data_IF_315671287652
#
_entry.id   IF_315671287652
#
_cell.length_a   1.000
_cell.length_b   1.000
_cell.length_c   1.000
_cell.angle_alpha   90.00
_cell.angle_beta   90.00
_cell.angle_gamma   90.00
#
_symmetry.space_group_name_H-M   'P 1'
#
loop_
_entity.id
_entity.type
_entity.pdbx_description
1 polymer ?
#
# COMPACT_ATOMS: atom_id res chain seq x y z
N UNK A 1 -5.77 77.83 -17.12
CA UNK A 1 -6.04 77.02 -18.35
C UNK A 1 -4.71 75.57 -18.24
N UNK A 2 -3.14 75.76 -18.23
CA UNK A 2 -1.97 75.15 -17.18
C UNK A 2 -2.68 73.91 -16.29
N UNK A 3 -3.15 73.90 -15.42
CA UNK A 3 -3.39 73.45 -13.72
C UNK A 3 -4.53 72.12 -14.31
N UNK A 4 -5.28 72.59 -15.10
CA UNK A 4 -6.48 71.88 -15.50
C UNK A 4 -6.20 70.86 -16.33
N UNK A 5 -5.24 71.32 -17.46
CA UNK A 5 -4.36 70.12 -18.85
C UNK A 5 -3.53 69.24 -17.51
N UNK A 6 -3.10 69.58 -16.94
CA UNK A 6 -2.35 68.51 -15.85
C UNK A 6 -3.13 67.92 -15.09
N UNK A 7 -4.15 68.42 -14.44
CA UNK A 7 -5.38 67.64 -13.22
C UNK A 7 -5.59 66.25 -14.57
N UNK A 8 -6.65 66.86 -16.08
CA UNK A 8 -7.09 66.07 -16.85
C UNK A 8 -5.85 64.70 -17.47
N UNK A 9 -4.53 65.07 -17.80
CA UNK A 9 -3.53 64.42 -17.83
C UNK A 9 -3.22 62.92 -17.04
N UNK A 10 -3.42 63.41 -15.77
CA UNK A 10 -3.22 62.35 -14.40
C UNK A 10 -4.31 61.25 -14.02
N UNK A 11 -5.38 61.88 -14.75
CA UNK A 11 -6.51 61.20 -14.68
C UNK A 11 -7.27 60.33 -15.49
N UNK A 12 -5.98 60.97 -16.60
CA UNK A 12 -6.17 59.48 -18.28
C UNK A 12 -5.22 58.45 -17.51
N UNK A 13 -4.07 59.10 -16.94
CA UNK A 13 -3.17 58.03 -16.47
C UNK A 13 -3.51 57.08 -15.47
N UNK A 14 -4.36 57.61 -13.97
CA UNK A 14 -5.07 56.93 -13.38
C UNK A 14 -6.25 56.18 -14.27
N UNK A 15 -6.74 56.54 -14.68
CA UNK A 15 -7.99 55.78 -15.45
C UNK A 15 -7.17 54.68 -16.35
N UNK A 16 -6.09 55.12 -17.00
CA UNK A 16 -5.39 53.64 -18.11
C UNK A 16 -4.59 52.96 -16.98
N UNK A 17 -4.41 52.67 -15.67
CA UNK A 17 -4.14 51.80 -14.60
C UNK A 17 -5.12 51.32 -14.05
N UNK A 18 -6.04 52.13 -13.57
CA UNK A 18 -7.05 51.71 -12.67
C UNK A 18 -8.22 50.47 -13.34
N UNK A 19 -8.30 51.15 -14.83
CA UNK A 19 -9.36 50.20 -15.02
C UNK A 19 -8.79 48.64 -15.38
N UNK A 20 -7.45 48.56 -15.95
CA UNK A 20 -6.84 47.33 -16.56
C UNK A 20 -6.65 46.37 -14.72
N UNK A 21 -6.63 47.23 -13.89
CA UNK A 21 -6.32 46.66 -12.70
C UNK A 21 -7.61 45.80 -12.04
N UNK A 22 -8.80 46.61 -12.01
CA UNK A 22 -10.22 46.47 -11.64
C UNK A 22 -10.44 45.17 -12.42
N UNK A 23 -10.28 45.49 -13.39
CA UNK A 23 -10.52 44.13 -14.54
C UNK A 23 -10.01 43.07 -14.46
N UNK A 24 -8.73 43.44 -14.09
CA UNK A 24 -8.08 41.81 -13.72
C UNK A 24 -8.24 41.51 -12.17
N UNK A 25 -8.21 42.22 -11.42
CA UNK A 25 -9.15 41.56 -9.78
C UNK A 25 -10.43 40.63 -10.50
N UNK A 26 -11.35 41.66 -10.98
CA UNK A 26 -12.49 41.24 -11.83
C UNK A 26 -12.49 39.93 -11.71
N UNK A 27 -11.68 39.49 -13.28
CA UNK A 27 -11.28 38.13 -13.76
C UNK A 27 -10.64 37.11 -12.86
N UNK A 28 -10.01 37.60 -11.93
CA UNK A 28 -9.22 36.81 -10.87
C UNK A 28 -10.18 36.19 -9.83
N UNK A 29 -10.93 37.11 -9.39
CA UNK A 29 -12.19 36.82 -8.70
C UNK A 29 -13.43 35.78 -9.45
N UNK A 30 -13.94 36.21 -10.22
CA UNK A 30 -14.43 35.25 -11.05
C UNK A 30 -14.03 33.88 -11.46
N UNK A 31 -13.11 33.76 -11.63
CA UNK A 31 -12.25 32.63 -11.93
C UNK A 31 -12.20 31.75 -10.67
N UNK A 32 -11.85 32.57 -9.45
CA UNK A 32 -11.77 31.88 -8.20
C UNK A 32 -13.14 31.29 -7.59
N UNK A 33 -14.11 32.19 -8.16
CA UNK A 33 -15.55 31.37 -7.75
C UNK A 33 -16.18 30.30 -8.83
N UNK A 34 -15.50 30.35 -9.94
CA UNK A 34 -15.58 29.32 -11.10
C UNK A 34 -14.94 28.02 -10.46
N UNK A 35 -13.55 28.43 -10.07
CA UNK A 35 -12.56 27.04 -9.74
C UNK A 35 -13.57 26.62 -8.35
N UNK A 36 -13.96 27.74 -7.23
CA UNK A 36 -14.33 26.67 -6.33
C UNK A 36 -15.72 26.14 -6.12
N UNK A 37 -16.74 26.79 -7.33
CA UNK A 37 -17.71 26.09 -7.73
C UNK A 37 -17.64 24.55 -8.68
N UNK A 38 -16.46 24.65 -9.20
CA UNK A 38 -15.93 23.22 -9.69
C UNK A 38 -15.80 22.32 -8.47
N UNK A 39 -14.65 22.69 -7.94
CA UNK A 39 -14.40 21.82 -6.30
C UNK A 39 -15.69 21.62 -5.86
N UNK A 40 -16.62 22.28 -5.47
CA UNK A 40 -17.62 22.02 -5.16
C UNK A 40 -18.23 21.43 -5.49
N UNK A 41 -18.85 20.84 -6.67
CA UNK A 41 -19.19 19.86 -7.63
C UNK A 41 -18.55 19.06 -7.50
N UNK A 42 -17.34 18.89 -7.65
CA UNK A 42 -16.86 17.17 -7.49
C UNK A 42 -16.57 16.64 -6.38
N UNK A 43 -16.84 17.53 -4.62
CA UNK A 43 -16.84 17.20 -3.85
C UNK A 43 -18.47 16.32 -3.54
N UNK A 44 -19.56 17.10 -4.01
CA UNK A 44 -20.91 16.66 -4.38
C UNK A 44 -20.47 15.23 -4.96
N UNK A 45 -20.10 15.41 -6.27
CA UNK A 45 -19.73 13.65 -7.11
C UNK A 45 -19.02 12.86 -6.15
N UNK A 46 -17.93 13.36 -5.40
CA UNK A 46 -17.41 12.07 -4.50
C UNK A 46 -18.50 11.48 -3.62
N UNK A 47 -19.14 12.35 -3.34
CA UNK A 47 -20.23 11.87 -2.04
C UNK A 47 -21.37 11.26 -2.36
N UNK A 48 -22.00 11.26 -3.86
CA UNK A 48 -22.74 10.53 -4.98
C UNK A 48 -22.08 8.71 -4.62
N UNK A 49 -20.72 8.87 -5.62
CA UNK A 49 -20.22 7.70 -5.11
C UNK A 49 -19.88 7.18 -3.77
N UNK A 50 -20.15 7.92 -2.80
CA UNK A 50 -20.00 7.32 -1.36
C UNK A 50 -18.50 7.28 -0.71
N UNK A 51 -17.96 8.40 -1.26
CA UNK A 51 -16.66 8.93 -0.72
C UNK A 51 -16.94 9.34 0.74
N UNK A 52 -15.98 9.44 1.41
CA UNK A 52 -15.93 10.62 2.54
C UNK A 52 -15.40 11.86 1.99
N UNK A 53 -16.15 12.79 1.95
CA UNK A 53 -15.89 14.07 2.00
C UNK A 53 -14.94 14.79 3.10
N UNK A 54 -15.24 14.28 4.04
CA UNK A 54 -15.03 14.88 5.48
C UNK A 54 -13.90 14.28 6.35
N UNK A 55 -12.98 15.03 7.24
CA UNK A 55 -12.54 14.22 8.09
C UNK A 55 -12.85 13.14 9.43
N UNK A 56 -14.82 13.72 9.67
CA UNK A 56 -15.46 13.21 10.54
C UNK A 56 -16.07 12.25 9.52
N UNK A 57 -16.72 12.18 8.97
CA UNK A 57 -16.49 10.91 7.95
C UNK A 57 -15.60 9.92 7.94
N UNK A 58 -14.76 10.18 7.24
CA UNK A 58 -13.47 9.06 7.58
C UNK A 58 -13.13 8.89 8.94
N UNK A 59 -13.22 9.63 9.89
CA UNK A 59 -12.94 8.88 10.93
C UNK A 59 -14.37 8.11 11.45
N UNK A 60 -14.81 8.09 11.38
CA UNK A 60 -16.07 7.24 11.51
C UNK A 60 -15.89 5.50 10.53
N UNK A 61 -15.03 5.51 9.62
CA UNK A 61 -15.11 4.33 8.85
C UNK A 61 -13.68 3.44 9.45
N UNK A 62 -12.68 4.32 10.51
CA UNK A 62 -12.04 3.99 10.86
C UNK A 62 -11.46 3.80 12.67
N UNK A 63 -12.90 4.10 13.31
CA UNK A 63 -13.04 3.63 14.85
C UNK A 63 -13.36 2.63 15.96
N UNK A 64 -12.43 2.81 16.36
CA UNK A 64 -12.38 1.34 17.28
C UNK A 64 -12.36 1.51 18.84
N UNK A 65 -13.47 0.73 19.93
CA UNK A 65 -13.26 0.74 20.49
C UNK A 65 -12.34 0.88 21.37
N UNK A 66 -11.51 1.44 22.39
CA UNK A 66 -10.46 1.41 22.82
C UNK A 66 -9.87 0.19 23.85
N UNK A 67 -10.84 -0.31 24.29
CA UNK A 67 -10.67 -1.99 24.65
C UNK A 67 -10.44 -2.69 23.44
N UNK A 68 -10.56 -2.43 22.64
CA UNK A 68 -10.17 -3.01 20.96
C UNK A 68 -9.28 -2.76 19.97
N UNK A 69 -8.73 -1.52 20.65
CA UNK A 69 -8.07 -0.65 19.45
C UNK A 69 -6.39 -0.87 20.13
N UNK A 70 -5.72 -1.96 19.24
CA UNK A 70 -4.06 -2.00 18.94
C UNK A 70 -2.92 -0.43 19.14
N UNK A 71 -3.17 -0.05 18.72
CA UNK A 71 -2.49 1.72 18.22
C UNK A 71 -1.92 1.25 19.61
N UNK A 72 -2.86 2.02 20.98
CA UNK A 72 -1.87 1.94 22.09
C UNK A 72 -0.55 1.22 22.36
N UNK A 73 -1.21 -0.32 22.08
CA UNK A 73 -0.26 -1.04 22.24
C UNK A 73 0.75 -1.25 21.29
N UNK A 74 0.49 -1.05 20.46
CA UNK A 74 1.74 -0.60 19.35
C UNK A 74 2.56 0.30 19.39
N UNK A 75 2.16 1.51 19.90
CA UNK A 75 3.29 2.51 20.26
C UNK A 75 3.96 1.96 21.38
N UNK A 76 3.86 1.82 22.37
CA UNK A 76 4.31 1.19 23.16
C UNK A 76 5.67 0.24 23.09
N UNK A 77 4.89 -0.89 22.37
CA UNK A 77 5.67 -1.85 21.43
C UNK A 77 6.73 -1.31 20.45
N UNK A 78 6.45 0.31 20.04
CA UNK A 78 7.54 0.26 19.11
C UNK A 78 8.36 1.02 19.77
N UNK A 79 7.85 2.03 21.32
CA UNK A 79 9.02 2.21 22.61
C UNK A 79 10.03 0.81 23.24
N UNK A 80 9.76 0.13 23.38
CA UNK A 80 10.56 -1.39 24.01
C UNK A 80 11.19 -1.97 22.57
N UNK A 81 11.06 -2.01 21.33
CA UNK A 81 11.59 -1.84 20.23
C UNK A 81 12.75 -1.25 19.95
N UNK A 82 12.75 -0.10 20.25
CA UNK A 82 13.62 0.91 20.39
C UNK A 82 14.92 0.80 21.31
N UNK A 83 14.16 0.40 22.81
CA UNK A 83 15.28 0.18 23.80
C UNK A 83 16.10 -0.91 23.41
N UNK A 84 15.51 -2.00 22.70
CA UNK A 84 16.25 -3.20 22.25
C UNK A 84 17.45 -2.72 21.05
N UNK A 85 17.15 -1.74 20.13
CA UNK A 85 18.10 -1.38 19.23
C UNK A 85 19.36 -0.69 19.98
N UNK A 86 18.54 0.25 20.89
CA UNK A 86 19.82 0.62 21.64
C UNK A 86 20.65 0.14 22.31
N UNK A 87 20.70 -0.98 22.98
CA UNK A 87 21.78 -1.59 23.40
C UNK A 87 22.29 -2.08 23.30
N UNK A 88 24.09 -1.82 23.83
CA UNK A 88 24.95 -2.13 23.42
C UNK A 88 25.05 -3.06 22.78
N UNK A 89 25.71 -3.88 21.71
CA UNK A 89 25.85 -4.54 20.96
C UNK A 89 27.65 -5.61 20.45
N UNK A 90 27.79 -6.12 20.82
CA UNK A 90 29.04 -6.53 20.79
C UNK A 90 29.40 -6.91 19.38
N UNK A 91 28.42 -7.70 18.04
CA UNK A 91 28.26 -7.00 16.89
C UNK A 91 27.14 -6.24 16.59
N UNK A 92 27.49 -5.10 15.93
CA UNK A 92 26.88 -4.34 15.10
C UNK A 92 25.16 -5.10 14.24
N UNK A 93 23.98 -4.51 14.76
CA UNK A 93 23.08 -5.61 13.70
C UNK A 93 23.84 -5.23 12.09
N UNK A 94 23.71 -6.18 10.86
CA UNK A 94 24.09 -5.95 9.26
C UNK A 94 23.23 -4.58 9.05
N UNK A 95 24.28 -3.43 8.39
CA UNK A 95 23.71 -2.81 7.77
C UNK A 95 22.81 -2.35 6.63
N UNK A 96 22.61 -3.34 5.88
CA UNK A 96 21.68 -4.43 5.00
C UNK A 96 20.64 -5.43 5.98
N UNK A 97 20.06 -4.55 7.23
CA UNK A 97 19.06 -5.55 8.03
C UNK A 97 18.11 -6.39 7.54
N UNK A 98 17.97 -6.32 5.96
CA UNK A 98 16.73 -6.87 5.48
C UNK A 98 17.20 -7.93 4.29
N UNK A 99 18.41 -7.96 3.84
CA UNK A 99 18.35 -9.42 3.08
C UNK A 99 17.81 -10.43 3.55
N UNK A 100 17.52 -10.67 4.85
CA UNK A 100 16.69 -11.86 5.49
C UNK A 100 15.79 -12.04 5.32
N UNK A 101 14.83 -12.01 3.76
CA UNK A 101 13.82 -12.79 3.26
C UNK A 101 14.28 -13.82 3.01
N UNK A 102 15.70 -14.23 3.18
CA UNK A 102 16.18 -15.56 2.85
C UNK A 102 16.64 -16.31 3.83
N UNK A 103 16.47 -17.03 4.50
CA UNK A 103 16.87 -17.75 5.60
C UNK A 103 17.04 -19.09 4.56
N UNK A 104 18.65 -19.47 4.23
CA UNK A 104 19.02 -20.43 3.57
C UNK A 104 18.72 -21.91 4.37
N UNK A 105 16.98 -22.21 4.84
CA UNK A 105 17.44 -23.62 5.74
C UNK A 105 18.78 -24.70 5.65
N UNK A 106 19.43 -24.41 4.21
CA UNK A 106 20.48 -25.33 3.73
C UNK A 106 21.76 -24.86 4.34
N UNK A 107 21.80 -24.00 4.79
CA UNK A 107 23.16 -23.29 5.15
C UNK A 107 22.97 -23.42 6.92
N UNK A 108 23.50 -24.01 7.81
CA UNK A 108 23.66 -23.64 9.20
C UNK A 108 24.16 -22.55 9.59
N UNK A 109 25.50 -21.89 9.16
CA UNK A 109 25.65 -20.57 9.70
C UNK A 109 24.65 -19.71 9.61
N UNK A 110 23.90 -19.55 8.58
CA UNK A 110 22.85 -18.12 8.55
C UNK A 110 21.54 -18.90 9.59
N UNK A 111 21.54 -19.98 9.90
CA UNK A 111 20.77 -20.66 11.25
C UNK A 111 21.29 -20.05 12.90
N UNK A 112 22.34 -19.85 12.66
CA UNK A 112 22.88 -19.39 14.04
C UNK A 112 23.12 -17.90 14.45
N UNK A 113 23.20 -17.10 13.21
CA UNK A 113 23.09 -15.43 12.42
C UNK A 113 21.72 -15.19 13.21
N UNK A 114 20.24 -16.14 12.69
CA UNK A 114 19.67 -15.79 12.86
C UNK A 114 18.89 -15.75 13.77
N UNK A 115 18.99 -16.72 14.79
CA UNK A 115 19.04 -16.46 16.29
C UNK A 115 19.20 -16.25 16.94
N UNK A 116 20.62 -15.71 16.91
CA UNK A 116 21.30 -14.63 17.31
C UNK A 116 20.68 -12.78 17.17
N UNK A 117 19.88 -12.82 16.04
CA UNK A 117 19.24 -11.54 15.63
C UNK A 117 17.31 -11.47 16.66
N UNK A 118 17.25 -12.57 16.40
CA UNK A 118 16.18 -12.75 16.79
C UNK A 118 15.49 -12.59 18.24
N UNK A 119 16.65 -13.30 18.51
CA UNK A 119 16.47 -13.74 20.30
C UNK A 119 16.42 -12.67 21.67
N UNK A 120 16.81 -11.06 20.97
CA UNK A 120 16.79 -10.36 21.79
C UNK A 120 15.25 -9.55 21.77
N UNK A 121 14.62 -10.05 21.03
CA UNK A 121 13.24 -9.23 20.71
C UNK A 121 12.37 -10.17 21.03
N UNK A 122 12.59 -11.32 21.78
CA UNK A 122 11.38 -12.25 22.42
C UNK A 122 10.17 -11.88 23.17
N UNK A 123 10.63 -10.83 24.38
CA UNK A 123 9.03 -10.23 25.22
C UNK A 123 8.94 -9.17 23.95
N UNK A 124 9.41 -7.89 23.02
CA UNK A 124 8.90 -7.68 22.42
C UNK A 124 7.63 -7.97 21.13
N UNK A 125 8.14 -9.50 20.68
CA UNK A 125 6.99 -10.41 19.66
C UNK A 125 5.85 -11.03 20.55
N UNK A 126 6.48 -11.32 21.91
CA UNK A 126 5.19 -11.70 22.59
C UNK A 126 4.32 -10.31 23.04
N UNK A 127 4.62 -9.25 23.15
CA UNK A 127 3.74 -8.59 23.62
C UNK A 127 2.73 -7.71 21.87
N UNK A 128 3.67 -7.89 20.93
CA UNK A 128 3.07 -8.11 19.41
C UNK A 128 1.97 -9.11 19.15
N UNK A 129 2.43 -10.59 19.76
CA UNK A 129 1.42 -11.35 19.28
C UNK A 129 0.28 -11.36 20.19
N UNK A 130 0.20 -10.34 21.31
CA UNK A 130 -1.27 -10.40 22.42
C UNK A 130 -1.75 -9.15 21.76
N UNK A 131 -1.15 -8.01 21.28
CA UNK A 131 -2.00 -6.60 20.67
C UNK A 131 -2.29 -7.33 19.53
N UNK A 132 -1.60 -8.01 18.37
CA UNK A 132 -2.26 -8.37 17.12
C UNK A 132 -3.74 -9.01 17.30
N UNK A 133 -4.17 -9.49 18.61
CA UNK A 133 -5.41 -10.68 18.77
C UNK A 133 -6.18 -9.42 19.20
N UNK A 134 -6.19 -7.84 19.28
CA UNK A 134 -7.32 -7.34 19.23
C UNK A 134 -8.51 -7.14 17.96
N UNK A 135 -9.33 -6.51 17.77
CA UNK A 135 -10.12 -6.99 16.92
C UNK A 135 -9.90 -5.46 16.00
N UNK A 136 -9.59 -4.26 16.10
CA UNK A 136 -9.06 -3.39 15.47
C UNK A 136 -7.87 -2.68 16.10
N UNK A 137 -7.43 -1.24 14.52
CA UNK A 137 -6.67 -0.55 15.25
C UNK A 137 -7.27 1.12 14.86
N UNK A 138 -6.77 1.87 15.53
CA UNK A 138 -7.33 3.34 15.52
C UNK A 138 -5.90 4.12 15.80
N UNK A 139 -5.14 4.74 15.17
CA UNK A 139 -3.77 5.81 15.50
C UNK A 139 -4.53 7.01 15.67
N UNK A 140 -5.75 7.27 15.43
CA UNK A 140 -6.55 8.55 15.62
C UNK A 140 -5.51 9.86 15.53
N UNK A 141 -4.91 9.28 13.74
CA UNK A 141 -4.27 10.99 13.11
C UNK A 141 -5.54 11.68 12.83
N UNK A 142 -4.53 12.79 13.20
CA UNK A 142 -5.09 14.20 12.90
C UNK A 142 -5.44 14.83 11.17
N UNK A 143 -6.06 14.06 10.92
CA UNK A 143 -6.94 14.20 9.35
C UNK A 143 -7.15 15.43 8.70
N UNK A 144 -6.59 16.52 9.99
CA UNK A 144 -6.59 17.95 9.28
C UNK A 144 -5.32 18.52 8.16
N UNK A 145 -4.46 17.87 9.10
CA UNK A 145 -3.13 17.60 8.19
C UNK A 145 -3.16 17.39 6.86
N UNK A 146 -4.19 16.74 5.77
CA UNK A 146 -4.41 16.57 4.71
C UNK A 146 -3.04 15.49 3.95
N UNK A 147 -2.67 16.06 3.11
CA UNK A 147 -1.04 15.41 2.34
C UNK A 147 -0.02 15.08 2.97
N UNK A 148 -0.06 16.35 4.26
CA UNK A 148 1.10 16.48 5.48
C UNK A 148 0.78 15.57 6.42
N UNK A 149 -0.11 14.65 6.19
CA UNK A 149 -0.14 13.61 7.53
C UNK A 149 0.95 12.53 7.56
N UNK A 150 1.78 12.62 8.89
CA UNK A 150 2.75 11.45 9.02
C UNK A 150 2.56 10.26 9.65
N UNK A 151 3.08 9.18 8.87
CA UNK A 151 3.12 7.61 9.84
C UNK A 151 4.16 6.71 10.94
N UNK A 152 4.57 7.73 11.55
CA UNK A 152 6.03 7.39 12.02
C UNK A 152 5.73 5.53 12.37
N UNK A 153 4.71 4.96 12.66
CA UNK A 153 4.43 3.76 13.04
C UNK A 153 4.89 2.47 11.93
N UNK A 154 4.47 3.07 10.61
CA UNK A 154 4.48 2.17 9.73
C UNK A 154 6.03 1.42 9.24
N UNK A 155 7.07 1.84 8.98
CA UNK A 155 8.88 1.47 9.07
C UNK A 155 8.84 0.56 10.57
N UNK A 156 8.44 1.14 11.46
CA UNK A 156 9.14 0.49 12.24
C UNK A 156 7.96 -1.29 12.75
N UNK A 157 6.80 -0.68 12.50
CA UNK A 157 6.18 -2.45 12.42
C UNK A 157 6.24 -3.63 10.98
N UNK A 158 6.85 -2.26 9.83
CA UNK A 158 7.45 -3.47 8.99
C UNK A 158 8.65 -4.01 9.64
N UNK A 159 9.56 -3.56 10.30
CA UNK A 159 11.06 -3.63 10.58
C UNK A 159 10.15 -5.48 11.95
N UNK A 160 9.43 -5.46 12.86
CA UNK A 160 8.53 -6.08 13.50
C UNK A 160 8.32 -6.99 12.98
N UNK A 161 7.41 -6.70 11.86
CA UNK A 161 7.16 -8.18 10.83
C UNK A 161 8.07 -8.89 9.94
N UNK A 162 9.22 -8.14 9.54
CA UNK A 162 10.13 -9.14 9.42
C UNK A 162 10.98 -10.24 10.47
N UNK A 163 10.60 -9.83 11.59
CA UNK A 163 12.04 -10.27 12.37
C UNK A 163 10.69 -11.77 13.23
N UNK A 164 9.11 -11.33 12.94
CA UNK A 164 8.20 -12.31 13.27
C UNK A 164 8.16 -13.64 12.03
N UNK A 165 8.46 -13.25 10.94
CA UNK A 165 8.64 -13.98 9.86
C UNK A 165 9.82 -14.73 9.83
N UNK A 166 10.88 -14.13 10.40
CA UNK A 166 12.41 -15.05 10.29
C UNK A 166 12.04 -15.84 11.68
N UNK A 167 11.47 -15.24 13.20
CA UNK A 167 10.93 -16.16 14.11
C UNK A 167 10.11 -17.69 14.01
N UNK A 168 9.04 -17.08 13.37
CA UNK A 168 8.35 -17.88 12.60
C UNK A 168 9.39 -19.95 11.39
N UNK A 169 9.89 -19.09 10.82
CA UNK A 169 11.15 -20.01 10.07
C UNK A 169 11.86 -20.83 11.26
N UNK A 170 12.26 -19.82 11.60
CA UNK A 170 13.07 -20.94 12.60
C UNK A 170 12.54 -21.73 13.83
N UNK A 171 11.47 -21.40 14.80
CA UNK A 171 10.36 -22.02 15.00
C UNK A 171 10.19 -23.39 14.32
N UNK A 172 9.38 -23.21 13.29
CA UNK A 172 9.27 -24.44 12.17
C UNK A 172 10.54 -25.43 11.57
N UNK A 173 11.67 -24.58 11.61
CA UNK A 173 12.64 -25.96 11.75
C UNK A 173 12.75 -26.66 12.57
N UNK A 174 13.01 -25.99 14.36
CA UNK A 174 12.94 -26.48 15.83
C UNK A 174 12.06 -27.11 15.86
N UNK A 175 10.63 -27.88 14.48
CA UNK A 175 9.59 -28.58 14.79
C UNK A 175 8.51 -27.69 16.05
N UNK A 176 8.83 -26.59 16.43
CA UNK A 176 7.87 -25.87 17.21
C UNK A 176 6.76 -24.96 16.16
N UNK A 177 5.55 -25.95 15.90
CA UNK A 177 4.45 -25.78 14.79
C UNK A 177 3.47 -24.78 14.64
N UNK A 178 3.19 -24.77 16.80
CA UNK A 178 2.57 -23.67 17.30
C UNK A 178 2.73 -22.49 17.20
N UNK A 179 4.37 -22.33 17.55
CA UNK A 179 4.84 -20.78 17.96
C UNK A 179 5.09 -20.47 16.54
N UNK A 180 5.51 -20.94 15.65
CA UNK A 180 5.46 -20.71 14.16
C UNK A 180 4.40 -19.82 13.17
N UNK A 181 3.11 -21.31 13.67
CA UNK A 181 1.82 -20.45 13.15
C UNK A 181 1.14 -19.23 13.65
N UNK A 182 1.64 -18.83 15.17
CA UNK A 182 1.36 -17.75 16.29
C UNK A 182 1.46 -16.62 15.45
N UNK A 183 2.86 -16.93 15.22
CA UNK A 183 3.95 -15.67 14.44
C UNK A 183 3.17 -15.39 13.59
N UNK A 184 3.09 -15.89 12.08
CA UNK A 184 2.37 -15.26 10.88
C UNK A 184 1.39 -15.03 11.03
N UNK A 185 0.12 -15.92 12.03
CA UNK A 185 -1.02 -15.37 12.42
C UNK A 185 -1.04 -13.98 13.00
N UNK A 186 -0.22 -13.56 13.84
CA UNK A 186 0.18 -12.16 14.44
C UNK A 186 0.63 -10.80 13.04
N UNK A 187 1.20 -11.34 12.14
CA UNK A 187 1.73 -10.77 11.31
C UNK A 187 0.76 -10.78 10.32
N UNK A 188 -0.39 -11.35 9.84
CA UNK A 188 -1.53 -11.48 9.07
C UNK A 188 -2.50 -10.43 9.47
N UNK A 189 -2.94 -10.51 11.38
CA UNK A 189 -3.67 -9.43 11.60
C UNK A 189 -3.24 -8.24 12.02
N UNK A 190 -1.51 -7.91 12.09
CA UNK A 190 -1.02 -6.59 11.94
C UNK A 190 -1.62 -6.03 10.68
N UNK A 191 -1.27 -7.13 9.55
CA UNK A 191 -1.92 -6.54 8.11
C UNK A 191 -3.15 -5.98 8.06
N UNK A 192 -4.01 -7.03 8.81
CA UNK A 192 -5.94 -6.24 8.53
C UNK A 192 -5.50 -5.21 9.42
N UNK A 193 -5.15 -4.94 10.51
CA UNK A 193 -4.83 -3.53 10.99
C UNK A 193 -4.47 -2.76 10.23
N UNK A 194 -3.84 -2.50 9.46
CA UNK A 194 -3.13 -1.54 8.19
C UNK A 194 -4.07 -1.81 7.25
N UNK A 195 -4.87 -2.81 7.05
CA UNK A 195 -5.46 -2.69 5.61
C UNK A 195 -6.66 -1.89 6.08
N UNK A 196 -7.31 -2.00 7.03
CA UNK A 196 -8.20 -1.24 7.87
C UNK A 196 -8.36 -0.17 8.12
N UNK A 197 -7.17 1.00 7.98
CA UNK A 197 -6.74 2.01 7.57
C UNK A 197 -7.27 2.78 6.59
N UNK A 198 -7.24 3.52 6.34
CA UNK A 198 -8.04 4.15 5.45
C UNK A 198 -7.08 5.03 4.32
N UNK A 199 -5.50 5.21 4.34
CA UNK A 199 -4.93 5.50 3.88
C UNK A 199 -3.94 4.34 2.77
N UNK A 200 -3.75 4.89 1.85
CA UNK A 200 -3.13 4.38 0.38
C UNK A 200 -1.65 3.79 1.39
N UNK A 201 -1.06 4.71 2.01
CA UNK A 201 0.38 3.85 2.27
C UNK A 201 0.08 2.54 3.31
N UNK A 202 -1.08 2.80 4.15
CA UNK A 202 -1.03 1.90 4.94
C UNK A 202 -1.65 0.71 4.51
N UNK A 203 -2.71 0.59 3.08
CA UNK A 203 -2.72 -0.64 2.31
C UNK A 203 -1.50 -1.01 1.74
N UNK A 204 -0.65 -0.16 1.00
CA UNK A 204 0.62 -0.48 0.75
C UNK A 204 1.60 -1.86 1.64
N UNK A 205 1.43 -0.98 2.65
CA UNK A 205 2.15 -1.29 4.08
C UNK A 205 1.46 -2.67 4.29
N UNK A 206 0.39 -2.93 4.09
CA UNK A 206 -0.56 -3.79 4.67
C UNK A 206 -0.03 -5.11 3.57
N UNK A 207 -0.41 -4.87 2.48
CA UNK A 207 0.01 -5.65 1.29
C UNK A 207 1.56 -6.54 1.50
N UNK A 208 2.81 -5.53 1.41
CA UNK A 208 4.07 -5.95 1.61
C UNK A 208 3.88 -6.84 3.42
N UNK A 209 3.41 -6.45 4.18
CA UNK A 209 3.23 -7.41 5.30
C UNK A 209 2.74 -9.19 4.72
N UNK A 210 1.56 -9.01 3.65
CA UNK A 210 1.30 -10.62 3.63
C UNK A 210 1.68 -10.49 2.97
N UNK A 211 3.14 -10.14 1.95
CA UNK A 211 3.87 -10.90 1.05
C UNK A 211 5.13 -11.30 1.88
N UNK A 212 4.86 -11.26 3.02
CA UNK A 212 6.50 -11.50 3.95
C UNK A 212 5.75 -12.43 4.47
N UNK A 213 4.62 -12.53 5.30
CA UNK A 213 3.90 -13.82 5.75
C UNK A 213 3.86 -14.59 4.41
N UNK A 214 3.44 -15.16 3.84
CA UNK A 214 3.31 -15.68 2.44
C UNK A 214 4.95 -16.20 2.31
N UNK A 215 5.44 -15.15 1.75
CA UNK A 215 7.30 -15.80 1.51
C UNK A 215 7.70 -16.99 2.73
N UNK A 216 7.33 -16.17 3.60
CA UNK A 216 7.81 -17.29 5.37
C UNK A 216 7.17 -18.64 4.94
N UNK A 217 5.77 -18.85 5.00
CA UNK A 217 5.31 -19.53 4.94
C UNK A 217 5.13 -20.78 3.70
N UNK A 218 5.84 -19.74 2.16
CA UNK A 218 6.19 -20.65 1.58
C UNK A 218 7.77 -21.59 1.78
N UNK A 219 8.49 -20.69 2.34
CA UNK A 219 9.89 -21.43 2.58
C UNK A 219 9.61 -22.29 3.90
N UNK A 220 8.67 -21.82 4.82
CA UNK A 220 8.41 -23.42 5.66
C UNK A 220 7.90 -24.93 4.82
N UNK A 221 7.04 -24.71 4.36
CA UNK A 221 6.55 -25.86 3.19
C UNK A 221 7.65 -26.08 2.22
N UNK A 222 8.27 -25.49 1.82
CA UNK A 222 9.76 -25.89 1.25
C UNK A 222 10.88 -26.57 2.17
N UNK A 223 10.72 -25.92 2.83
CA UNK A 223 12.31 -26.63 3.71
C UNK A 223 11.62 -28.04 4.66
N UNK A 224 10.22 -27.78 4.97
CA UNK A 224 9.66 -29.04 5.85
C UNK A 224 8.16 -29.36 5.04
N UNK A 225 8.07 -30.30 3.87
CA UNK A 225 6.86 -29.97 3.48
C UNK A 225 6.13 -31.40 4.01
N UNK A 226 5.57 -31.27 5.51
CA UNK A 226 5.52 -31.93 6.58
C UNK A 226 3.82 -31.27 6.66
N UNK A 227 3.03 -32.06 7.17
CA UNK A 227 1.43 -31.82 7.20
C UNK A 227 1.30 -30.12 8.22
N UNK A 228 1.83 -30.30 8.75
CA UNK A 228 2.12 -28.91 10.07
C UNK A 228 2.03 -28.03 9.29
N UNK A 229 3.76 -27.72 8.15
CA UNK A 229 3.71 -27.00 7.01
C UNK A 229 2.29 -26.02 6.56
N UNK A 230 1.26 -26.89 5.96
CA UNK A 230 0.32 -27.02 5.24
C UNK A 230 -0.25 -26.82 5.95
N UNK A 231 -0.95 -27.36 7.01
CA UNK A 231 -1.67 -26.45 8.09
C UNK A 231 -2.02 -25.13 8.44
N UNK A 232 -0.43 -24.70 8.56
CA UNK A 232 -0.29 -23.80 8.40
C UNK A 232 -0.11 -22.22 7.79
N UNK A 233 0.27 -22.92 6.88
CA UNK A 233 -0.21 -21.98 5.53
C UNK A 233 -2.24 -21.84 4.88
N UNK A 234 -2.49 -23.03 5.52
CA UNK A 234 -4.00 -22.81 4.92
C UNK A 234 -4.81 -21.89 5.91
N UNK A 235 -4.01 -21.74 7.48
CA UNK A 235 -4.67 -20.97 8.70
C UNK A 235 -4.17 -19.57 8.33
N UNK A 236 -2.97 -19.36 8.05
CA UNK A 236 -2.32 -18.06 7.26
C UNK A 236 -3.26 -17.42 6.66
N UNK A 237 -3.66 -18.35 5.31
CA UNK A 237 -4.25 -17.79 4.14
C UNK A 237 -5.90 -17.54 4.85
N UNK A 238 -6.26 -18.26 5.79
CA UNK A 238 -7.79 -17.75 5.99
C UNK A 238 -7.58 -16.51 6.86
N UNK A 239 -6.34 -16.45 7.71
CA UNK A 239 -6.41 -14.95 8.37
C UNK A 239 -6.03 -13.82 7.91
N UNK A 240 -4.97 -13.61 6.25
CA UNK A 240 -4.82 -12.56 5.83
C UNK A 240 -6.43 -12.18 5.49
N UNK A 241 -7.19 -12.93 4.93
CA UNK A 241 -8.68 -12.00 4.29
C UNK A 241 -8.26 -11.77 2.96
N UNK A 242 -9.37 -10.86 2.35
CA UNK A 242 -9.02 -9.91 1.56
C UNK A 242 -7.82 -9.02 1.33
N UNK A 243 -7.88 -8.49 0.24
CA UNK A 243 -6.58 -7.26 0.41
C UNK A 243 -7.90 -6.03 0.09
N UNK A 244 -6.66 -5.26 0.63
CA UNK A 244 -7.14 -3.28 1.09
C UNK A 244 -8.37 -2.98 0.20
N UNK A 245 -9.22 -2.02 0.52
CA UNK A 245 -10.33 -1.92 -0.02
C UNK A 245 -9.85 -0.29 -0.46
N UNK A 246 -10.06 -0.80 -1.86
CA UNK A 246 -9.90 0.90 -2.78
C UNK A 246 -10.72 2.11 -2.54
N UNK A 247 -11.90 1.67 -1.96
CA UNK A 247 -12.94 2.69 -1.78
C UNK A 247 -12.65 3.13 -0.78
N UNK A 248 -12.06 2.63 0.48
CA UNK A 248 -11.68 3.38 1.34
C UNK A 248 -10.27 4.04 1.43
N UNK A 249 -9.18 4.12 0.85
CA UNK A 249 -8.38 4.48 0.75
C UNK A 249 -8.50 5.70 -0.46
N UNK A 250 -8.99 5.57 -1.61
CA UNK A 250 -9.53 6.85 -2.39
C UNK A 250 -10.49 7.35 -1.72
N UNK A 251 -11.28 7.23 -0.47
CA UNK A 251 -11.81 8.14 0.38
C UNK A 251 -10.86 9.12 0.85
N UNK A 252 -10.03 8.47 1.72
CA UNK A 252 -8.82 9.18 2.32
C UNK A 252 -8.35 10.23 1.41
N UNK A 253 -8.30 9.96 0.46
CA UNK A 253 -7.35 11.05 -0.53
C UNK A 253 -8.12 11.94 -1.09
N UNK A 254 -9.76 12.12 -1.16
CA UNK A 254 -10.81 12.99 -1.05
C UNK A 254 -10.51 13.62 -0.22
N UNK A 255 -10.51 13.60 0.57
CA UNK A 255 -10.17 13.86 2.35
C UNK A 255 -9.21 14.74 2.82
N UNK A 256 -8.28 14.41 1.87
CA UNK A 256 -6.83 14.63 1.93
C UNK A 256 -6.51 16.11 1.14
N UNK A 257 -7.36 16.13 0.02
CA UNK A 257 -7.16 17.37 -0.84
C UNK A 257 -8.22 17.98 -0.47
N UNK A 258 -9.32 17.77 -0.35
CA UNK A 258 -10.05 18.81 0.78
C UNK A 258 -8.99 19.97 2.01
N UNK A 259 -9.18 18.64 2.66
CA UNK A 259 -8.02 19.43 4.05
C UNK A 259 -7.26 20.28 3.57
N UNK A 260 -6.32 20.09 2.40
CA UNK A 260 -5.19 20.88 1.96
C UNK A 260 -6.19 21.77 1.13
N UNK A 261 -7.22 21.89 0.63
CA UNK A 261 -8.05 23.09 -0.27
C UNK A 261 -8.54 23.98 0.68
N UNK A 262 -8.52 23.16 1.85
CA UNK A 262 -9.59 24.65 2.70
C UNK A 262 -8.77 25.06 3.60
N UNK A 263 -7.61 25.42 3.34
CA UNK A 263 -6.43 25.81 4.35
C UNK A 263 -5.75 24.78 4.60
N UNK A 264 -5.69 23.53 4.55
CA UNK A 264 -4.14 22.66 5.49
C UNK A 264 -2.87 23.43 5.05
N UNK A 265 -1.91 23.04 5.38
CA UNK A 265 -0.18 23.68 5.64
C UNK A 265 -0.20 23.02 3.94
N UNK A 266 0.49 23.49 3.00
CA UNK A 266 1.13 22.80 1.81
C UNK A 266 2.24 21.97 2.04
N UNK A 267 2.30 20.80 1.68
CA UNK A 267 2.74 19.85 2.52
C UNK A 267 4.41 20.38 1.98
N UNK A 268 5.16 19.33 3.14
CA UNK A 268 6.39 20.19 3.66
C UNK A 268 7.69 19.80 2.62
N UNK A 269 7.46 18.99 1.52
CA UNK A 269 8.45 18.79 0.54
C UNK A 269 8.67 20.03 -0.78
N UNK A 270 7.54 20.90 -0.47
CA UNK A 270 6.81 22.22 -1.53
C UNK A 270 7.60 23.29 -1.28
N UNK A 271 8.40 22.94 0.10
CA UNK A 271 8.50 24.31 1.02
C UNK A 271 9.58 25.09 -0.08
N UNK A 272 10.18 24.27 -0.35
CA UNK A 272 11.84 24.48 -1.48
C UNK A 272 11.42 25.03 -3.05
N UNK A 273 10.10 24.75 -3.97
CA UNK A 273 10.00 25.49 -4.59
C UNK A 273 8.83 26.81 -4.19
N UNK A 274 9.48 27.50 -5.00
CA UNK A 274 8.85 28.89 -4.98
C UNK A 274 6.98 28.73 -5.36
N UNK A 275 5.88 28.51 -4.68
CA UNK A 275 4.62 28.18 -5.13
C UNK A 275 4.09 29.36 -5.82
N UNK A 276 4.03 29.00 -7.29
CA UNK A 276 4.09 30.50 -7.77
C UNK A 276 2.17 30.32 -8.16
N UNK A 277 1.73 29.35 -7.79
CA UNK A 277 0.56 28.40 -8.18
C UNK A 277 -0.39 28.63 -7.08
N UNK A 278 -0.12 28.65 -5.44
CA UNK A 278 -1.08 28.39 -4.86
C UNK A 278 -1.74 29.58 -4.24
N UNK A 279 -0.56 30.72 -4.78
CA UNK A 279 -0.87 31.84 -3.50
C UNK A 279 -1.92 32.17 -4.93
N UNK A 280 -2.50 31.99 -5.74
CA UNK A 280 -3.50 31.85 -6.23
C UNK A 280 -4.93 31.20 -6.03
N UNK A 281 -5.97 31.68 -5.05
CA UNK A 281 -6.95 30.58 -5.32
C UNK A 281 -7.85 30.54 -5.93
N UNK A 282 -7.81 30.84 -7.31
CA UNK A 282 -8.16 30.46 -8.43
C UNK A 282 -7.80 29.26 -9.07
N UNK A 283 -6.78 29.05 -8.53
CA UNK A 283 -5.68 27.75 -9.53
C UNK A 283 -5.87 26.68 -8.68
N UNK A 284 -5.79 27.36 -7.39
CA UNK A 284 -5.60 26.03 -6.48
C UNK A 284 -7.26 25.53 -6.06
N UNK A 285 -8.25 25.83 -6.15
CA UNK A 285 -9.40 25.25 -6.16
C UNK A 285 -9.75 24.67 -7.71
N UNK A 286 -9.45 25.03 -8.64
CA UNK A 286 -9.41 24.07 -9.53
C UNK A 286 -8.13 22.83 -9.86
N UNK A 287 -7.52 23.39 -9.73
CA UNK A 287 -6.24 21.94 -9.47
C UNK A 287 -6.72 21.11 -8.13
N UNK A 288 -7.26 21.14 -7.38
CA UNK A 288 -8.36 20.45 -6.44
C UNK A 288 -9.20 19.62 -7.10
N UNK A 289 -9.96 20.58 -7.78
CA UNK A 289 -11.36 20.18 -8.79
C UNK A 289 -10.71 19.03 -9.56
N UNK A 290 -9.57 19.53 -10.23
CA UNK A 290 -9.24 18.50 -10.87
C UNK A 290 -8.38 16.68 -10.45
N UNK A 291 -7.53 17.27 -9.47
CA UNK A 291 -7.37 16.00 -8.97
C UNK A 291 -8.24 15.02 -8.07
N UNK A 292 -9.49 15.90 -7.40
CA UNK A 292 -11.28 14.93 -6.78
C UNK A 292 -11.44 14.41 -8.26
N UNK A 293 -11.86 14.99 -9.36
CA UNK A 293 -12.58 14.48 -10.65
C UNK A 293 -11.38 13.19 -11.02
N UNK A 294 -10.29 12.99 -11.15
CA UNK A 294 -9.53 12.21 -11.53
C UNK A 294 -9.46 11.09 -10.46
N UNK A 295 -9.30 11.03 -9.26
CA UNK A 295 -9.54 9.94 -7.82
C UNK A 295 -10.91 9.23 -8.20
N UNK A 296 -11.99 10.02 -8.15
CA UNK A 296 -13.25 10.00 -8.39
C UNK A 296 -13.49 8.94 -9.82
N UNK A 297 -13.14 9.40 -10.97
CA UNK A 297 -12.89 8.69 -12.32
C UNK A 297 -11.94 7.32 -11.89
N UNK A 298 -10.71 7.11 -11.72
CA UNK A 298 -9.93 5.52 -11.19
C UNK A 298 -11.22 5.32 -10.03
N UNK A 299 -11.81 5.77 -9.35
CA UNK A 299 -12.57 5.06 -8.17
C UNK A 299 -13.65 4.11 -8.99
N UNK A 300 -13.85 5.17 -9.81
CA UNK A 300 -15.41 4.14 -10.57
C UNK A 300 -14.73 3.12 -11.98
N UNK A 301 -13.69 3.68 -12.51
CA UNK A 301 -12.49 2.69 -12.85
C UNK A 301 -12.30 1.18 -12.43
N UNK A 302 -11.74 1.48 -11.35
CA UNK A 302 -11.74 0.59 -10.83
C UNK A 302 -12.64 -0.55 -9.90
N UNK A 303 -13.86 -0.06 -9.52
CA UNK A 303 -14.86 -0.57 -8.66
C UNK A 303 -15.58 -1.66 -9.78
N UNK A 304 -15.54 -0.98 -11.22
CA UNK A 304 -15.89 -1.50 -12.02
C UNK A 304 -15.39 -3.58 -12.53
N UNK A 305 -14.71 -4.11 -11.47
CA UNK A 305 -14.22 -5.59 -11.67
C UNK A 305 -13.48 -5.35 -9.83
N UNK A 306 -14.21 -6.40 -9.12
CA UNK A 306 -13.90 -6.42 -7.63
C UNK A 306 -12.81 -6.91 -7.00
N UNK A 307 -12.41 -7.91 -8.22
CA UNK A 307 -10.72 -8.21 -7.96
C UNK A 307 -9.70 -7.38 -8.77
N UNK A 308 -10.05 -6.28 -9.07
CA UNK A 308 -9.29 -5.60 -9.59
C UNK A 308 -8.19 -6.34 -11.07
N UNK A 309 -8.43 -7.12 -11.44
CA UNK A 309 -8.35 -7.80 -13.05
C UNK A 309 -7.92 -7.10 -14.17
N UNK A 310 -7.44 -7.28 -15.11
CA UNK A 310 -6.89 -6.82 -16.41
C UNK A 310 -8.47 -5.56 -16.77
N UNK A 311 -9.58 -6.03 -16.60
CA UNK A 311 -10.51 -5.40 -16.97
C UNK A 311 -10.01 -3.50 -16.06
N UNK A 312 -10.25 -3.76 -14.90
CA UNK A 312 -10.24 -2.94 -14.31
C UNK A 312 -8.77 -2.05 -14.76
N UNK A 313 -7.57 -2.94 -14.81
CA UNK A 313 -6.70 -1.45 -15.41
C UNK A 313 -6.42 -1.49 -16.45
N UNK A 314 -7.03 -1.85 -17.58
CA UNK A 314 -7.39 -1.43 -19.10
C UNK A 314 -8.58 -0.10 -18.98
N UNK A 315 -9.45 -0.07 -18.04
CA UNK A 315 -10.19 1.65 -17.59
C UNK A 315 -9.25 2.29 -16.51
N UNK A 316 -8.48 2.06 -15.72
CA UNK A 316 -7.55 2.79 -15.67
C UNK A 316 -6.82 3.66 -16.48
N UNK A 317 -6.15 3.21 -17.17
CA UNK A 317 -5.38 3.22 -18.28
C UNK A 317 -6.06 3.90 -19.58
N UNK A 318 -7.41 4.27 -19.71
CA UNK A 318 -8.62 5.15 -19.87
C UNK A 318 -8.51 6.12 -19.67
N UNK A 319 -8.46 6.23 -18.32
CA UNK A 319 -8.70 7.37 -17.53
C UNK A 319 -7.19 8.12 -17.45
N UNK A 320 -6.40 7.15 -17.75
CA UNK A 320 -4.67 7.93 -17.56
C UNK A 320 -4.85 8.80 -18.96
N UNK A 321 -4.86 8.40 -19.95
CA UNK A 321 -5.23 9.15 -21.62
C UNK A 321 -6.11 10.29 -21.55
N UNK A 322 -7.07 9.85 -20.79
CA UNK A 322 -8.28 11.10 -20.60
C UNK A 322 -7.50 11.99 -19.62
N UNK A 323 -6.57 11.67 -18.90
CA UNK A 323 -6.15 12.88 -18.25
C UNK A 323 -4.76 13.58 -19.09
N UNK A 324 -3.97 12.60 -19.61
CA UNK A 324 -3.05 13.03 -20.45
C UNK A 324 -3.32 14.13 -21.37
N UNK A 325 -4.56 13.64 -22.42
CA UNK A 325 -5.41 14.32 -23.21
C UNK A 325 -5.69 16.02 -23.09
N UNK A 326 -5.74 16.41 -21.29
CA UNK A 326 -5.93 17.72 -20.56
C UNK A 326 -4.69 18.44 -20.35
N UNK A 327 -4.99 19.35 -21.32
CA UNK A 327 -3.35 20.21 -21.37
C UNK A 327 -3.41 21.33 -20.38
N UNK A 328 -4.90 21.21 -19.68
CA UNK A 328 -4.86 22.62 -18.90
C UNK A 328 -3.87 22.60 -17.22
N UNK A 329 -3.47 23.54 -17.23
CA UNK A 329 -2.45 23.56 -15.59
C UNK A 329 -3.09 22.46 -14.40
N UNK A 330 -4.23 23.04 -14.61
CA UNK A 330 -5.28 22.02 -12.92
C UNK A 330 -4.79 20.45 -13.83
N UNK A 331 -5.21 20.24 -14.09
CA UNK A 331 -5.00 18.67 -14.62
C UNK A 331 -3.74 17.94 -14.79
N UNK A 332 -2.50 19.01 -15.53
CA UNK A 332 -1.12 18.61 -15.34
C UNK A 332 -0.71 18.40 -13.91
N UNK A 333 -1.09 19.23 -13.28
CA UNK A 333 -0.99 19.21 -11.59
C UNK A 333 -1.67 18.03 -11.18
N UNK A 334 -2.87 18.09 -10.90
CA UNK A 334 -3.24 16.56 -11.22
C UNK A 334 -2.89 15.17 -11.05
N UNK A 335 -2.50 15.29 -12.69
CA UNK A 335 -1.77 13.67 -12.94
C UNK A 335 -0.58 13.69 -12.02
N UNK A 336 0.31 14.54 -11.56
CA UNK A 336 1.51 14.58 -10.88
C UNK A 336 0.73 14.21 -9.32
N UNK A 337 -0.09 14.36 -8.94
CA UNK A 337 -0.40 13.89 -7.12
C UNK A 337 -1.62 12.94 -7.36
N UNK A 338 -2.29 12.55 -9.01
CA UNK A 338 -3.34 10.93 -8.41
C UNK A 338 -2.82 10.02 -9.02
N UNK A 339 -1.93 10.08 -9.56
CA UNK A 339 -1.00 8.64 -10.45
C UNK A 339 -0.90 7.48 -9.00
N UNK A 340 -1.31 7.80 -7.87
CA UNK A 340 -1.22 6.22 -7.20
C UNK A 340 -1.98 5.20 -7.52
N UNK A 341 -3.43 5.06 -7.60
CA UNK A 341 -4.00 4.56 -7.87
C UNK A 341 -4.10 3.17 -8.89
N UNK A 342 -3.52 3.30 -10.13
CA UNK A 342 -2.90 2.40 -10.71
C UNK A 342 -2.01 1.42 -10.29
N UNK A 343 -1.17 1.61 -9.64
CA UNK A 343 -0.22 1.16 -9.56
C UNK A 343 -0.64 0.42 -7.58
N UNK A 344 -1.40 1.14 -7.22
CA UNK A 344 -1.63 0.76 -5.51
C UNK A 344 -2.69 -0.81 -5.93
N UNK A 345 -3.63 -0.50 -7.04
CA UNK A 345 -4.35 -1.81 -7.81
C UNK A 345 -3.53 -3.18 -8.42
N UNK A 346 -2.33 -2.17 -9.18
CA UNK A 346 -1.29 -3.14 -9.40
C UNK A 346 -1.00 -4.67 -8.33
N UNK A 347 -0.88 -3.17 -6.82
CA UNK A 347 -0.05 -4.26 -6.15
C UNK A 347 -1.09 -5.13 -4.70
N UNK A 348 -2.42 -4.60 -5.14
CA UNK A 348 -3.53 -5.41 -4.62
C UNK A 348 -3.16 -6.90 -5.33
N UNK A 349 -3.39 -6.72 -6.33
CA UNK A 349 -3.70 -8.01 -7.25
C UNK A 349 -2.12 -8.69 -7.03
N UNK A 350 -1.55 -7.99 -7.63
CA UNK A 350 -0.14 -8.71 -7.10
C UNK A 350 -0.14 -9.70 -5.83
N UNK A 351 -0.68 -8.93 -4.66
CA UNK A 351 -0.66 -9.67 -3.40
C UNK A 351 -1.35 -10.77 -3.69
N UNK A 352 -2.64 -10.32 -3.85
CA UNK A 352 -3.86 -11.54 -4.30
C UNK A 352 -3.00 -13.03 -4.96
N UNK A 353 -2.49 -12.57 -5.79
CA UNK A 353 -2.23 -13.64 -6.84
C UNK A 353 -0.73 -14.60 -5.87
N UNK A 354 -0.25 -13.93 -5.25
CA UNK A 354 0.97 -14.47 -4.16
C UNK A 354 0.35 -15.45 -2.87
N UNK A 355 -1.02 -14.80 -2.54
CA UNK A 355 -1.82 -15.83 -1.94
C UNK A 355 -2.58 -16.80 -2.46
N UNK A 356 -2.72 -16.51 -3.88
CA UNK A 356 -3.65 -17.89 -4.50
C UNK A 356 -2.46 -19.05 -4.77
N UNK A 357 -1.20 -18.47 -5.48
CA UNK A 357 -0.11 -19.63 -5.95
C UNK A 357 0.74 -19.93 -4.51
N UNK A 358 0.21 -19.34 -3.08
CA UNK A 358 0.72 -20.14 -1.99
C UNK A 358 -0.74 -21.45 -1.98
N UNK A 359 -1.90 -21.05 -1.98
CA UNK A 359 -2.18 -22.00 -1.77
C UNK A 359 -2.28 -23.42 -3.05
N UNK A 360 -2.11 -23.04 -3.94
CA UNK A 360 -1.55 -23.62 -5.06
C UNK A 360 -0.38 -24.74 -5.03
N UNK A 361 0.33 -24.09 -4.66
CA UNK A 361 1.84 -24.51 -3.87
C UNK A 361 1.63 -25.84 -3.05
N UNK A 362 1.19 -24.90 -2.10
CA UNK A 362 0.92 -26.01 -1.53
C UNK A 362 0.07 -27.18 -1.41
N UNK A 363 -1.22 -27.04 -1.94
CA UNK A 363 -2.55 -28.03 -2.55
C UNK A 363 -1.22 -29.11 -3.86
N UNK A 364 0.36 -28.63 -4.45
CA UNK A 364 1.02 -29.44 -5.01
C UNK A 364 2.07 -30.57 -4.52
N UNK A 365 2.19 -29.82 -3.35
CA UNK A 365 3.14 -30.13 -2.56
C UNK A 365 2.37 -31.22 -1.29
N UNK A 366 1.10 -31.07 -1.05
CA UNK A 366 0.29 -32.16 -0.71
C UNK A 366 -0.05 -33.22 -1.23
N UNK A 367 -0.26 -33.03 -2.38
CA UNK A 367 -0.41 -34.12 -3.80
C UNK A 367 0.61 -34.87 -3.54
N UNK A 368 1.92 -34.31 -3.92
CA UNK A 368 3.02 -35.04 -3.76
C UNK A 368 3.18 -36.09 -3.07
N UNK A 369 3.12 -35.58 -1.58
CA UNK A 369 3.35 -36.19 -0.24
C UNK A 369 2.36 -37.37 -0.09
N UNK A 370 0.68 -37.38 -0.80
CA UNK A 370 0.07 -38.34 -1.08
C UNK A 370 0.57 -39.51 -2.07
N UNK A 371 0.95 -39.06 -3.18
CA UNK A 371 1.28 -39.84 -4.60
C UNK A 371 2.24 -39.95 -5.15
N UNK A 372 3.45 -39.71 -3.85
CA UNK A 372 4.51 -40.07 -4.25
C UNK A 372 5.82 -38.73 -5.24
N UNK A 373 4.74 -38.28 -6.59
CA UNK A 373 4.95 -38.10 -7.32
C UNK A 373 3.62 -36.11 -7.51
N UNK A 374 4.57 -35.34 -8.37
CA UNK A 374 3.60 -33.85 -8.62
C UNK A 374 2.78 -34.76 -10.12
N UNK A 375 1.52 -33.63 -9.76
CA UNK A 375 0.54 -34.17 -11.02
C UNK A 375 1.03 -33.37 -12.22
N UNK A 376 0.47 -34.55 -13.16
CA UNK A 376 0.73 -33.67 -15.04
C UNK A 376 0.21 -32.45 -15.70
N UNK A 377 -0.71 -32.06 -14.95
CA UNK A 377 -1.39 -30.56 -15.27
C UNK A 377 -1.48 -30.48 -13.72
N UNK A 378 -2.19 -28.85 -13.76
CA UNK A 378 -2.15 -28.13 -12.41
C UNK A 378 -3.73 -28.52 -12.26
N UNK A 379 -4.22 -28.92 -10.89
CA UNK A 379 -5.61 -29.52 -10.56
C UNK A 379 -6.43 -28.63 -10.13
N UNK A 380 -7.82 -28.88 -10.78
CA UNK A 380 -8.33 -27.89 -10.85
C UNK A 380 -8.63 -27.04 -9.20
N UNK A 381 -8.52 -26.14 -8.77
CA UNK A 381 -8.53 -25.76 -7.30
C UNK A 381 -9.40 -24.43 -7.61
N UNK A 382 -10.29 -23.69 -8.67
CA UNK A 382 -11.35 -23.17 -8.83
C UNK A 382 -10.55 -21.78 -9.13
N UNK A 383 -11.10 -20.99 -8.64
CA UNK A 383 -10.26 -19.37 -8.23
C UNK A 383 -8.93 -19.64 -7.91
N UNK A 384 -8.31 -20.82 -7.54
CA UNK A 384 -7.16 -20.61 -6.98
C UNK A 384 -5.96 -21.15 -8.14
N UNK A 385 -7.02 -21.47 -9.02
CA UNK A 385 -5.91 -21.52 -10.26
C UNK A 385 -5.59 -21.12 -11.29
N UNK A 386 -6.83 -19.44 -11.32
CA UNK A 386 -6.44 -18.68 -12.36
C UNK A 386 -5.81 -17.20 -11.28
N UNK A 387 -4.74 -17.02 -11.93
CA UNK A 387 -3.80 -16.10 -12.18
C UNK A 387 -4.70 -14.57 -11.87
N UNK A 388 -4.99 -13.51 -10.84
CA UNK A 388 -5.85 -12.24 -10.99
C UNK A 388 -5.15 -11.36 -11.27
N UNK A 389 -3.74 -11.10 -12.16
CA UNK A 389 -3.22 -10.06 -13.22
C UNK A 389 -3.30 -10.53 -14.44
N UNK A 390 -3.69 -11.63 -15.20
CA UNK A 390 -4.10 -12.01 -16.22
C UNK A 390 -5.64 -12.64 -16.55
N UNK A 391 -5.88 -12.82 -15.51
CA UNK A 391 -7.38 -13.61 -15.58
C UNK A 391 -7.74 -15.17 -16.19
N UNK A 392 -6.01 -15.59 -16.43
CA UNK A 392 -5.75 -17.01 -16.89
C UNK A 392 -5.51 -17.76 -16.19
N UNK A 393 -5.50 -19.35 -16.28
CA UNK A 393 -4.77 -20.19 -15.20
C UNK A 393 -2.90 -20.01 -15.44
N UNK A 394 -2.76 -20.31 -14.13
CA UNK A 394 -1.51 -20.24 -13.69
C UNK A 394 -0.76 -21.28 -15.08
N UNK A 395 0.63 -20.61 -15.26
CA UNK A 395 1.37 -21.34 -16.40
C UNK A 395 2.00 -22.43 -14.99
N UNK A 396 1.91 -23.35 -14.83
CA UNK A 396 2.05 -24.52 -14.17
C UNK A 396 2.86 -25.54 -15.11
N UNK A 397 4.31 -26.19 -14.78
CA UNK A 397 5.48 -27.15 -15.21
C UNK A 397 5.67 -27.92 -14.48
N UNK A 398 5.84 -29.18 -14.39
CA UNK A 398 6.46 -30.14 -13.47
C UNK A 398 8.29 -30.18 -14.06
N UNK A 399 9.30 -29.91 -13.02
CA UNK A 399 10.57 -29.55 -13.61
C UNK A 399 11.55 -31.13 -12.63
N UNK A 400 11.90 -31.91 -12.81
CA UNK A 400 12.37 -33.28 -12.23
C UNK A 400 11.49 -33.62 -11.49
N UNK A 401 11.94 -33.29 -9.56
CA UNK A 401 11.62 -33.66 -8.66
C UNK A 401 10.70 -32.07 -8.14
N UNK A 402 10.50 -31.35 -8.89
CA UNK A 402 10.33 -30.42 -8.44
C UNK A 402 8.87 -29.75 -9.55
N UNK A 403 8.00 -28.35 -8.66
CA UNK A 403 7.22 -27.99 -10.21
C UNK A 403 7.86 -26.43 -10.42
N UNK A 404 7.19 -25.38 -10.85
CA UNK A 404 7.35 -24.03 -11.19
C UNK A 404 5.82 -23.70 -11.84
N UNK A 405 5.47 -22.68 -10.51
CA UNK A 405 4.25 -21.91 -11.42
C UNK A 405 4.40 -20.41 -10.83
N UNK A 406 4.14 -20.08 -12.52
CA UNK A 406 4.25 -18.61 -12.85
C UNK A 406 2.59 -17.70 -13.37
N UNK A 407 3.12 -16.67 -12.66
CA UNK A 407 2.10 -15.48 -14.02
C UNK A 407 2.51 -15.11 -15.38
N UNK A 408 1.69 -15.33 -15.95
CA UNK A 408 1.88 -14.88 -17.43
C UNK A 408 2.34 -13.34 -17.65
N UNK A 409 1.75 -12.77 -16.80
CA UNK A 409 2.61 -11.09 -16.41
C UNK A 409 3.70 -11.30 -16.37
N UNK A 410 4.88 -10.62 -16.87
CA UNK A 410 5.92 -10.10 -16.41
C UNK A 410 6.18 -8.90 -15.99
N UNK A 411 6.79 -8.44 -15.99
CA UNK A 411 7.90 -6.85 -15.46
C UNK A 411 9.23 -6.99 -15.85
N UNK A 412 9.43 -6.07 -16.02
CA UNK A 412 10.85 -5.34 -16.47
C UNK A 412 12.25 -5.52 -15.03
N UNK A 413 12.94 -6.35 -14.99
CA UNK A 413 14.43 -6.07 -13.71
C UNK A 413 15.27 -6.02 -14.37
N UNK A 414 16.00 -5.12 -14.47
CA UNK A 414 17.62 -4.81 -15.17
C UNK A 414 17.27 -5.28 -16.59
N UNK A 415 16.58 -4.81 -16.79
CA UNK A 415 15.71 -5.25 -18.91
C UNK A 415 15.44 -6.19 -19.06
N UNK A 416 15.49 -7.63 -18.26
CA UNK A 416 14.89 -8.66 -18.35
C UNK A 416 13.24 -8.91 -17.60
N UNK A 417 12.51 -9.44 -18.54
CA UNK A 417 11.36 -10.09 -18.55
C UNK A 417 11.15 -11.41 -16.83
N UNK A 418 10.49 -10.68 -16.01
CA UNK A 418 10.46 -11.62 -14.69
C UNK A 418 9.31 -11.33 -14.32
N UNK A 419 8.25 -12.77 -14.54
CA UNK A 419 7.15 -13.18 -13.79
C UNK A 419 6.64 -12.42 -13.02
N UNK A 420 5.69 -11.27 -12.39
CA UNK A 420 4.92 -10.77 -11.61
C UNK A 420 4.67 -11.62 -10.28
N UNK A 421 4.40 -12.50 -10.37
CA UNK A 421 4.04 -14.19 -8.91
C UNK A 421 4.80 -15.25 -9.57
N UNK A 422 5.47 -15.93 -9.12
CA UNK A 422 6.24 -16.34 -9.26
C UNK A 422 6.69 -17.97 -7.99
N UNK A 423 6.21 -18.97 -8.01
CA UNK A 423 6.70 -20.08 -7.27
C UNK A 423 7.42 -21.02 -7.60
N UNK A 424 8.82 -21.65 -7.01
CA UNK A 424 9.54 -22.57 -7.56
C UNK A 424 9.81 -24.21 -6.42
N UNK A 425 9.51 -24.98 -6.70
CA UNK A 425 9.92 -25.81 -5.89
C UNK A 425 10.82 -27.08 -6.53
N UNK A 426 11.59 -27.74 -6.01
CA UNK A 426 12.57 -27.10 -4.98
C UNK A 426 13.40 -25.96 -5.32
N UNK A 427 13.83 -25.46 -4.48
CA UNK A 427 14.14 -24.24 -4.81
C UNK A 427 15.64 -24.22 -4.76
N UNK A 428 15.93 -24.58 -6.00
CA UNK A 428 17.32 -24.56 -6.66
C UNK A 428 18.38 -23.44 -5.64
N UNK A 429 19.13 -24.49 -4.90
CA UNK A 429 20.52 -23.92 -4.51
C UNK A 429 21.23 -22.91 -5.58
N UNK A 430 21.68 -21.54 -5.51
CA UNK A 430 21.88 -20.59 -6.11
C UNK A 430 23.70 -21.14 -6.53
N UNK A 431 23.71 -21.76 -7.88
CA UNK A 431 24.93 -22.57 -8.30
C UNK A 431 25.87 -21.60 -8.09
N UNK A 432 26.76 -22.17 -7.23
CA UNK A 432 27.97 -21.25 -6.56
C UNK A 432 28.77 -20.46 -7.55
N UNK A 433 28.22 -19.41 -7.20
CA UNK A 433 29.49 -18.30 -8.51
C UNK A 433 30.82 -17.93 -8.08
#
# INVERSE_FOLDING_TARGET
MARRKWLFAIALVFAGIAIPAVALWSAYRQAGETGRRHYEEQLRLAKEEGLPTLPSELALLTRTPENQNAARRYRQILVDYQKVLDLPRKTPLPKDRWQLGRIWADRPETLVTALAEVAPFAGVLDELRTASKLSGCDFKYDLSKGLSLDFPEFAKLKDLCKILCQSAVLEALDGNWNAATDDLLAVARMSKHLRDQPFVIAGLVSVSFRSMAESAAWQIAQSRPEEPAFVLADRLVQELGPPPSLRREIGSDVVALRADADGGRPPPRLEDVPDPTMGIPALRYEAFAACIELVVRQHKAAMADPEYGPQAKARLEQVEAWADERKDLAHVIASAFASTTPMTIHYFSVSEGKVRALRAGVALLRARAQDGRFPDALPDMGKDGIDPLADQPWFYRREGDGFRLESTVKRKVGGKDVPEVYLLFPRRAPKDK
#
